data_IF_304165412480
#
_entry.id   IF_304165412480
#
_cell.length_a   1.000
_cell.length_b   1.000
_cell.length_c   1.000
_cell.angle_alpha   90.00
_cell.angle_beta   90.00
_cell.angle_gamma   90.00
#
_symmetry.space_group_name_H-M   'P 1'
#
loop_
_entity.id
_entity.type
_entity.pdbx_description
1 polymer ?
#
# COMPACT_ATOMS: atom_id res chain seq x y z
N UNK A 1 -17.38 -4.88 -7.44
CA UNK A 1 -18.36 -3.50 -7.30
C UNK A 1 -17.44 -2.64 -8.00
N UNK A 2 -18.40 -1.54 -8.63
CA UNK A 2 -17.60 -0.42 -9.02
C UNK A 2 -16.67 0.26 -7.96
N UNK A 3 -15.65 0.98 -8.09
CA UNK A 3 -14.46 1.63 -7.15
C UNK A 3 -16.11 3.02 -6.66
N UNK A 4 -15.90 3.08 -5.58
CA UNK A 4 -15.18 3.18 -4.67
C UNK A 4 -14.48 1.51 -3.78
N UNK A 5 -13.67 1.52 -3.59
CA UNK A 5 -13.40 0.35 -2.96
C UNK A 5 -13.23 0.36 -1.31
N UNK A 6 -14.01 -0.38 -0.93
CA UNK A 6 -14.23 -0.22 1.04
C UNK A 6 -13.04 -0.97 1.43
N UNK A 7 -12.43 -0.41 2.53
CA UNK A 7 -11.00 -0.31 3.13
C UNK A 7 -11.28 -1.42 4.28
N UNK A 8 -10.45 -2.24 4.23
CA UNK A 8 -10.09 -3.20 5.28
C UNK A 8 -10.16 -2.36 7.07
N UNK A 9 -10.43 -3.42 8.19
CA UNK A 9 -10.75 -2.97 9.65
C UNK A 9 -9.21 -2.52 9.62
N UNK A 10 -9.09 -1.22 10.60
CA UNK A 10 -7.98 -0.59 11.54
C UNK A 10 -8.31 -0.63 12.89
N UNK A 11 -7.75 -0.07 13.55
CA UNK A 11 -7.45 0.46 15.01
C UNK A 11 -7.22 1.98 15.23
N UNK A 12 -7.61 2.13 15.97
CA UNK A 12 -6.42 3.62 16.78
C UNK A 12 -5.61 3.39 17.75
N UNK A 13 -5.16 1.95 17.71
CA UNK A 13 -3.93 1.68 18.96
C UNK A 13 -2.96 1.94 18.40
N UNK A 14 -2.13 2.04 19.18
CA UNK A 14 -0.54 2.12 18.87
C UNK A 14 -0.18 0.83 18.44
N UNK A 15 0.30 0.25 17.66
CA UNK A 15 0.98 -0.99 16.76
C UNK A 15 1.89 -1.63 17.81
N UNK A 16 2.94 -0.39 18.16
CA UNK A 16 4.04 -0.83 18.36
C UNK A 16 4.19 -1.14 19.64
N UNK A 17 2.84 -1.39 20.57
CA UNK A 17 3.16 -1.77 21.81
C UNK A 17 2.32 -3.48 21.80
N UNK A 18 1.42 -3.29 20.87
CA UNK A 18 1.31 -4.32 20.77
C UNK A 18 1.93 -5.60 20.19
N UNK A 19 1.28 -7.02 20.30
CA UNK A 19 2.03 -8.08 20.02
C UNK A 19 2.48 -8.00 18.43
N UNK A 20 3.36 -8.25 17.71
CA UNK A 20 3.86 -8.14 16.44
C UNK A 20 3.16 -9.39 15.63
N UNK A 21 2.62 -10.35 16.25
CA UNK A 21 1.72 -11.22 15.57
C UNK A 21 0.06 -10.77 15.22
N UNK A 22 -0.35 -10.23 16.47
CA UNK A 22 -1.46 -9.74 16.55
C UNK A 22 -1.70 -8.41 15.91
N UNK A 23 -0.26 -7.69 15.63
CA UNK A 23 -0.48 -6.07 15.05
C UNK A 23 -0.34 -6.44 13.26
N UNK A 24 0.13 -7.77 12.94
CA UNK A 24 0.78 -8.01 11.19
C UNK A 24 -0.54 -7.79 10.48
N UNK A 25 -1.51 -8.55 10.77
CA UNK A 25 -2.47 -8.36 10.16
C UNK A 25 -3.16 -6.97 10.03
N UNK A 26 -2.89 -5.92 11.16
CA UNK A 26 -3.49 -4.55 11.19
C UNK A 26 -2.76 -3.88 10.20
N UNK A 27 -1.31 -4.01 10.71
CA UNK A 27 -0.60 -3.42 9.54
C UNK A 27 -0.44 -2.93 8.21
N UNK A 28 -0.52 -4.83 8.23
CA UNK A 28 -0.98 -4.52 6.26
C UNK A 28 -2.13 -3.84 6.16
N UNK A 29 -2.75 -4.43 6.72
CA UNK A 29 -4.73 -3.83 6.53
C UNK A 29 -4.50 -1.91 6.42
N UNK A 30 -3.69 -1.16 7.07
CA UNK A 30 -3.07 -0.07 7.31
C UNK A 30 -2.52 0.50 5.66
N UNK A 31 -1.22 -0.47 5.06
CA UNK A 31 -0.74 -0.12 3.93
C UNK A 31 -1.72 -0.27 2.97
N UNK A 32 -2.29 -1.27 2.94
CA UNK A 32 -3.54 -2.21 1.63
C UNK A 32 -4.50 -0.76 1.84
N UNK A 33 -5.31 -0.02 2.72
CA UNK A 33 -5.83 0.69 2.93
C UNK A 33 -4.91 2.61 1.97
N UNK A 34 -4.29 2.32 2.05
CA UNK A 34 -3.50 3.76 1.55
C UNK A 34 -3.20 3.50 -0.10
N UNK A 35 -3.13 2.37 -0.29
CA UNK A 35 -3.01 1.90 -1.40
C UNK A 35 -4.86 1.54 -2.36
N UNK A 36 -5.88 1.33 -1.85
CA UNK A 36 -7.28 1.40 -1.84
C UNK A 36 -7.27 2.70 -2.13
N UNK A 37 -6.86 3.74 -0.88
CA UNK A 37 -7.07 5.25 -1.12
C UNK A 37 -6.79 5.93 -2.35
N UNK A 38 -5.43 5.44 -2.25
CA UNK A 38 -4.82 6.23 -4.05
C UNK A 38 -5.45 5.78 -5.07
N UNK A 39 -6.28 4.32 -5.12
CA UNK A 39 -7.06 4.10 -6.88
C UNK A 39 -7.98 4.84 -6.70
N UNK A 40 -8.97 4.55 -5.32
CA UNK A 40 -10.23 5.30 -5.06
C UNK A 40 -9.80 7.14 -5.61
N UNK A 41 -9.22 7.41 -5.12
CA UNK A 41 -9.02 8.90 -5.35
C UNK A 41 -8.23 9.02 -7.16
N UNK A 42 -7.56 8.48 -7.45
CA UNK A 42 -7.40 8.15 -9.35
C UNK A 42 -8.46 8.09 -9.75
N UNK A 43 -9.39 6.96 -9.50
CA UNK A 43 -10.70 6.89 -10.35
C UNK A 43 -11.81 8.50 -10.20
N UNK A 44 -11.68 8.72 -9.14
CA UNK A 44 -12.64 10.02 -8.93
C UNK A 44 -11.64 11.63 -9.79
N UNK A 45 -10.54 11.56 -9.43
CA UNK A 45 -10.31 12.81 -10.33
C UNK A 45 -10.20 12.43 -11.31
N UNK A 46 -9.45 11.35 -12.31
CA UNK A 46 -9.22 11.26 -13.26
C UNK A 46 -9.97 12.22 -14.53
N UNK A 47 -11.44 11.62 -14.65
CA UNK A 47 -12.28 12.38 -15.86
C UNK A 47 -11.93 14.08 -15.33
N UNK A 48 -11.49 14.49 -13.96
CA UNK A 48 -11.82 16.05 -13.93
C UNK A 48 -10.40 16.47 -14.82
N UNK A 49 -9.97 15.89 -14.84
CA UNK A 49 -8.07 16.30 -15.37
C UNK A 49 -7.76 17.17 -16.43
N UNK A 50 -7.17 18.33 -16.16
CA UNK A 50 -7.42 18.91 -17.32
C UNK A 50 -5.96 18.69 -18.53
N UNK A 51 -6.08 19.29 -19.56
CA UNK A 51 -5.17 19.02 -20.54
C UNK A 51 -3.77 19.11 -19.87
N UNK A 52 -3.59 20.39 -19.27
CA UNK A 52 -2.20 21.08 -18.83
C UNK A 52 -1.54 20.27 -17.63
N UNK A 53 -2.72 19.39 -16.57
CA UNK A 53 -2.00 18.46 -15.65
C UNK A 53 -1.88 16.84 -16.19
N UNK A 54 -2.53 17.01 -17.48
CA UNK A 54 -2.53 15.14 -17.71
C UNK A 54 -1.30 14.53 -17.72
N UNK A 55 -0.24 15.22 -17.98
CA UNK A 55 1.25 14.54 -18.28
C UNK A 55 1.64 14.38 -16.69
N UNK A 56 1.15 15.10 -15.79
CA UNK A 56 2.04 14.85 -14.66
C UNK A 56 0.91 14.25 -13.41
N UNK A 57 -0.10 14.32 -14.16
CA UNK A 57 -1.25 13.02 -13.49
C UNK A 57 -1.48 11.81 -13.80
N UNK A 58 -0.41 11.47 -14.99
CA UNK A 58 -0.21 10.09 -15.64
C UNK A 58 1.01 9.70 -15.27
N UNK A 59 1.98 10.41 -14.70
CA UNK A 59 3.04 10.28 -14.06
C UNK A 59 3.16 9.62 -12.73
N UNK A 60 2.24 10.72 -12.26
CA UNK A 60 1.86 9.83 -10.76
C UNK A 60 0.79 9.18 -10.69
N UNK A 61 -0.13 8.86 -11.63
CA UNK A 61 -0.45 7.51 -11.32
C UNK A 61 0.20 6.15 -11.64
N UNK A 62 1.32 6.18 -12.37
CA UNK A 62 2.34 5.41 -13.41
C UNK A 62 2.98 4.67 -11.94
N UNK A 63 3.82 6.11 -11.02
CA UNK A 63 4.36 5.41 -9.88
C UNK A 63 2.91 5.18 -8.98
N UNK A 64 1.98 5.26 -8.42
CA UNK A 64 0.91 4.68 -7.53
C UNK A 64 0.91 3.03 -8.07
N UNK A 65 0.88 3.00 -9.42
CA UNK A 65 0.52 1.40 -9.88
C UNK A 65 1.55 0.65 -9.47
N UNK A 66 3.22 1.10 -10.05
CA UNK A 66 4.16 0.87 -9.00
C UNK A 66 4.33 0.63 -8.14
N UNK A 67 3.92 0.94 -7.02
CA UNK A 67 3.92 0.67 -5.72
C UNK A 67 3.01 -0.24 -5.56
N UNK A 68 1.86 -0.29 -5.98
CA UNK A 68 1.11 -1.23 -5.71
C UNK A 68 1.81 -2.83 -6.86
N UNK A 69 2.49 -2.76 -7.56
CA UNK A 69 3.09 -3.85 -7.40
C UNK A 69 4.40 -4.34 -7.16
N UNK A 70 5.15 -2.98 -6.90
CA UNK A 70 6.43 -3.77 -5.29
C UNK A 70 5.52 -4.06 -4.27
N UNK A 71 4.33 -3.64 -4.02
CA UNK A 71 4.07 -3.98 -2.57
C UNK A 71 3.08 -5.54 -2.57
N UNK A 72 2.84 -6.26 -4.24
CA UNK A 72 2.77 -7.23 -3.88
C UNK A 72 3.84 -8.10 -4.21
N UNK A 73 5.04 -7.78 -4.72
CA UNK A 73 6.28 -8.68 -4.64
C UNK A 73 7.07 -8.53 -3.11
N UNK A 74 6.79 -7.35 -2.56
CA UNK A 74 7.13 -7.43 -0.75
C UNK A 74 6.62 -8.41 -0.29
N UNK A 75 5.02 -8.53 -0.01
CA UNK A 75 4.55 -9.33 0.59
C UNK A 75 4.71 -10.74 0.15
N UNK A 76 4.88 -11.04 -1.35
CA UNK A 76 5.19 -12.82 -1.74
C UNK A 76 6.81 -12.61 -0.75
N UNK A 77 7.67 -11.96 -1.02
CA UNK A 77 8.75 -12.09 -0.22
C UNK A 77 8.84 -11.90 1.30
N UNK A 78 8.31 -11.49 1.77
CA UNK A 78 8.01 -11.34 3.35
C UNK A 78 7.74 -12.63 3.79
N UNK A 79 6.46 -13.32 3.21
CA UNK A 79 6.47 -14.18 3.51
C UNK A 79 6.78 -15.95 2.95
N UNK A 80 7.70 -15.69 2.49
CA UNK A 80 8.44 -16.98 1.63
C UNK A 80 9.63 -16.74 2.24
N UNK A 81 10.55 -15.79 2.35
CA UNK A 81 11.68 -15.67 2.92
C UNK A 81 11.61 -16.47 3.92
N UNK A 82 13.01 -17.15 4.44
CA UNK A 82 13.25 -17.73 6.06
C UNK A 82 13.53 -16.67 6.66
N UNK A 83 12.94 -17.32 7.95
CA UNK A 83 13.28 -15.94 9.19
C UNK A 83 14.66 -16.72 9.77
N UNK A 84 14.94 -16.48 10.95
CA UNK A 84 16.41 -16.75 11.43
C UNK A 84 16.15 -18.26 11.81
N UNK A 85 15.66 -18.74 12.57
CA UNK A 85 14.90 -20.11 12.55
C UNK A 85 14.96 -20.79 11.47
N UNK A 86 15.01 -20.57 10.20
CA UNK A 86 14.95 -20.87 9.12
C UNK A 86 13.31 -21.50 8.30
N UNK A 87 12.49 -20.76 9.39
CA UNK A 87 10.85 -21.41 8.65
C UNK A 87 10.24 -19.90 7.93
N UNK A 88 9.62 -20.55 7.00
CA UNK A 88 9.01 -19.82 6.36
C UNK A 88 7.40 -19.04 6.57
N UNK A 89 7.07 -18.00 6.32
CA UNK A 89 5.55 -17.78 7.23
C UNK A 89 4.86 -18.13 6.39
N UNK A 90 5.07 -18.59 5.38
CA UNK A 90 3.92 -19.58 4.31
C UNK A 90 3.62 -20.67 5.14
N UNK A 91 4.48 -21.47 5.55
CA UNK A 91 3.67 -23.11 6.42
C UNK A 91 3.50 -22.88 7.41
N UNK A 92 3.22 -21.80 7.98
CA UNK A 92 2.47 -21.64 9.57
C UNK A 92 1.33 -20.62 9.21
N UNK A 93 1.38 -19.85 8.03
CA UNK A 93 -0.10 -18.40 7.90
C UNK A 93 -0.85 -19.80 6.80
N UNK A 94 0.25 -20.95 6.06
CA UNK A 94 -0.38 -21.76 4.86
C UNK A 94 -0.78 -20.63 3.68
N UNK A 95 -0.87 -21.24 2.09
CA UNK A 95 -1.07 -20.77 1.02
C UNK A 95 -1.90 -19.45 0.87
N UNK A 96 -2.61 -19.25 1.80
CA UNK A 96 -4.05 -18.43 1.88
C UNK A 96 -2.85 -16.87 1.48
N UNK A 97 -1.94 -16.58 2.49
CA UNK A 97 -0.71 -15.47 2.71
C UNK A 97 -0.19 -14.96 1.71
N UNK A 98 0.10 -16.02 0.70
CA UNK A 98 0.54 -15.93 -0.62
C UNK A 98 0.02 -16.38 -1.95
N UNK A 99 -1.25 -15.29 -1.93
CA UNK A 99 -2.41 -15.52 -3.12
C UNK A 99 -1.42 -15.61 -4.17
N UNK A 100 -2.15 -16.35 -5.51
CA UNK A 100 -1.64 -16.14 -6.92
C UNK A 100 -1.99 -14.70 -6.99
N UNK A 101 -0.93 -13.96 -7.64
CA UNK A 101 -1.41 -12.37 -8.21
C UNK A 101 -0.99 -12.40 -9.54
N UNK A 102 -0.70 -13.36 -10.18
CA UNK A 102 -0.20 -12.99 -12.22
C UNK A 102 -1.27 -12.28 -12.66
N UNK A 103 -2.56 -12.98 -12.31
CA UNK A 103 -3.73 -11.72 -13.27
C UNK A 103 -3.68 -10.66 -13.12
N UNK A 104 -3.86 -10.24 -11.48
CA UNK A 104 -4.15 -8.82 -11.19
C UNK A 104 -2.24 -7.77 -11.53
N UNK A 105 -1.43 -8.70 -11.44
CA UNK A 105 0.01 -8.02 -11.45
C UNK A 105 -0.38 -7.40 -13.05
N UNK A 106 -0.50 -8.54 -14.37
CA UNK A 106 -0.94 -8.36 -15.32
C UNK A 106 -1.82 -6.76 -16.04
N UNK A 107 -2.52 -7.01 -15.30
CA UNK A 107 -4.08 -6.24 -15.28
C UNK A 107 -3.58 -4.33 -14.76
N UNK A 108 -2.85 -4.85 -13.81
CA UNK A 108 -2.22 -3.05 -13.21
C UNK A 108 -0.80 -2.69 -14.38
N UNK A 109 -0.25 -3.57 -14.83
CA UNK A 109 0.97 -3.39 -15.57
C UNK A 109 0.55 -2.94 -17.02
N UNK A 110 -0.99 -3.54 -17.46
CA UNK A 110 -1.30 -2.87 -18.61
C UNK A 110 -2.04 -1.52 -18.31
N UNK A 111 -2.74 -1.44 -17.39
CA UNK A 111 -3.39 -0.36 -16.81
C UNK A 111 -2.07 0.69 -16.65
N UNK A 112 -0.92 0.62 -15.68
CA UNK A 112 0.01 1.30 -16.28
C UNK A 112 0.60 1.90 -17.30
N UNK A 113 1.01 0.45 -18.41
CA UNK A 113 1.38 0.75 -19.74
C UNK A 113 0.55 2.07 -21.08
N UNK A 114 -0.40 1.95 -20.22
CA UNK A 114 -1.65 2.55 -21.31
C UNK A 114 -1.23 4.22 -20.98
N UNK A 115 -0.80 4.36 -19.36
CA UNK A 115 -0.29 5.91 -19.61
C UNK A 115 0.31 6.63 -19.94
N UNK A 116 1.60 5.55 -21.38
CA UNK A 116 2.49 6.23 -21.81
C UNK A 116 1.54 6.76 -23.12
N UNK A 117 0.77 6.85 -23.64
CA UNK A 117 -0.26 7.47 -24.28
C UNK A 117 -0.99 8.71 -24.05
N UNK A 118 -1.49 9.32 -25.35
CA UNK A 118 -2.43 10.42 -24.68
C UNK A 118 -3.45 10.10 -23.42
N UNK A 119 -3.46 11.11 -22.87
CA UNK A 119 -4.40 11.09 -21.65
C UNK A 119 -5.48 10.75 -21.62
N UNK A 120 -6.19 9.93 -20.99
CA UNK A 120 -7.93 9.76 -21.53
C UNK A 120 -8.39 9.43 -20.21
N UNK A 121 -8.72 10.04 -19.18
CA UNK A 121 -9.54 9.91 -17.38
C UNK A 121 -10.27 8.80 -17.40
N UNK A 122 -11.62 9.01 -18.25
CA UNK A 122 -12.32 7.67 -18.89
C UNK A 122 -12.20 6.10 -18.60
N UNK A 123 -10.68 6.38 -19.77
CA UNK A 123 -10.13 5.23 -20.14
C UNK A 123 -9.50 4.38 -19.07
N UNK A 124 -8.84 5.21 -18.29
CA UNK A 124 -8.11 4.79 -17.16
C UNK A 124 -8.70 4.85 -16.28
N UNK A 125 -10.08 5.00 -15.70
CA UNK A 125 -11.13 4.45 -15.03
C UNK A 125 -11.92 3.17 -15.43
N UNK A 126 -11.67 2.80 -16.31
CA UNK A 126 -12.30 2.03 -17.41
C UNK A 126 -10.85 0.56 -16.83
N UNK A 127 -9.89 0.74 -17.36
CA UNK A 127 -8.48 -0.25 -16.73
C UNK A 127 -8.19 -0.05 -15.29
N UNK A 128 -8.46 0.95 -14.44
CA UNK A 128 -8.69 0.74 -12.99
C UNK A 128 -10.02 -0.64 -12.45
N UNK A 129 -10.98 -0.63 -13.38
CA UNK A 129 -12.13 -1.58 -13.15
C UNK A 129 -11.43 -2.47 -13.45
N UNK A 130 -10.69 -2.91 -14.00
CA UNK A 130 -10.44 -4.99 -14.76
C UNK A 130 -9.59 -5.15 -13.44
N UNK A 131 -9.24 -4.86 -12.69
CA UNK A 131 -8.55 -5.22 -11.72
C UNK A 131 -8.88 -4.77 -10.13
N UNK A 132 -9.29 -3.57 -10.10
CA UNK A 132 -9.91 -3.10 -8.37
C UNK A 132 -10.68 -3.93 -7.69
N UNK A 133 -11.50 -4.93 -8.01
CA UNK A 133 -11.98 -5.96 -7.48
C UNK A 133 -11.54 -6.77 -6.96
N UNK A 134 -10.37 -7.47 -7.89
CA UNK A 134 -10.03 -9.19 -7.85
C UNK A 134 -8.40 -8.37 -7.07
N UNK A 135 -7.94 -7.13 -7.18
CA UNK A 135 -7.03 -6.80 -6.17
C UNK A 135 -7.50 -6.81 -4.39
N UNK A 136 -8.57 -6.40 -4.66
CA UNK A 136 -9.55 -6.30 -2.81
C UNK A 136 -9.61 -7.91 -2.58
N UNK A 137 -10.39 -8.50 -3.51
CA UNK A 137 -10.35 -9.96 -2.85
C UNK A 137 -9.13 -10.77 -2.82
N UNK A 138 -7.96 -10.24 -3.41
CA UNK A 138 -6.66 -11.21 -3.10
C UNK A 138 -6.24 -10.59 -2.16
N UNK A 139 -6.14 -9.34 -1.69
CA UNK A 139 -5.69 -8.62 -0.26
C UNK A 139 -6.72 -9.02 0.98
N UNK A 140 -7.41 -9.22 0.59
CA UNK A 140 -9.17 -9.90 1.59
C UNK A 140 -8.90 -11.21 1.73
N UNK A 141 -8.37 -12.11 0.90
CA UNK A 141 -8.11 -13.50 1.18
C UNK A 141 -6.65 -13.77 2.25
N UNK A 142 -5.79 -12.64 1.64
CA UNK A 142 -4.90 -12.67 2.33
C UNK A 142 -4.87 -12.22 3.77
N UNK A 143 -5.36 -11.51 4.56
CA UNK A 143 -5.77 -10.68 5.53
C UNK A 143 -6.63 -11.84 6.45
N UNK A 144 -7.44 -12.54 5.61
CA UNK A 144 -7.74 -13.29 6.63
C UNK A 144 -7.86 -14.24 6.95
N UNK A 145 -6.40 -14.96 6.00
CA UNK A 145 -5.53 -16.04 6.01
C UNK A 145 -4.54 -15.90 7.02
N UNK A 146 -4.02 -14.88 7.12
CA UNK A 146 -3.51 -13.97 8.52
C UNK A 146 -4.11 -14.23 10.04
N UNK A 147 -5.31 -13.36 9.80
CA UNK A 147 -5.84 -12.95 11.09
C UNK A 147 -6.69 -14.90 11.58
N UNK A 148 -6.92 -15.47 10.87
CA UNK A 148 -7.18 -16.59 10.99
C UNK A 148 -6.13 -17.94 11.93
N UNK A 149 -5.43 -17.19 11.33
CA UNK A 149 -4.02 -18.20 12.03
C UNK A 149 -2.98 -17.78 12.78
N UNK A 150 -3.31 -16.53 13.45
CA UNK A 150 -2.89 -15.92 14.43
C UNK A 150 -2.54 -16.55 15.68
N UNK A 151 -3.02 -17.95 16.07
CA UNK A 151 -2.61 -18.20 17.34
C UNK A 151 -1.43 -19.54 16.71
N UNK A 152 -1.43 -19.80 15.30
CA UNK A 152 -0.78 -20.97 14.81
C UNK A 152 0.90 -20.04 15.03
N UNK A 153 0.37 -19.19 14.45
CA UNK A 153 1.92 -17.63 14.66
C UNK A 153 2.30 -17.63 16.01
N UNK A 154 1.42 -17.64 16.55
CA UNK A 154 1.90 -17.41 18.37
C UNK A 154 2.45 -18.35 18.83
N UNK A 155 2.35 -20.03 18.38
CA UNK A 155 3.17 -21.05 18.45
C UNK A 155 4.20 -21.91 17.92
N UNK A 156 4.55 -20.72 17.09
CA UNK A 156 5.43 -21.03 16.03
C UNK A 156 6.81 -20.07 15.92
N UNK A 157 6.21 -19.13 16.40
CA UNK A 157 6.82 -17.80 16.53
C UNK A 157 6.85 -17.00 17.10
N UNK A 158 7.98 -16.22 17.82
CA UNK A 158 8.09 -15.15 18.95
C UNK A 158 7.41 -13.71 18.35
N UNK A 159 7.29 -12.67 19.38
CA UNK A 159 7.19 -11.77 18.73
C UNK A 159 7.81 -10.80 18.11
N UNK A 160 9.85 -10.80 19.04
CA UNK A 160 10.69 -10.20 18.67
C UNK A 160 10.99 -10.90 16.75
N UNK A 161 10.44 -12.18 16.30
CA UNK A 161 11.28 -12.78 15.41
C UNK A 161 9.89 -12.10 14.05
N UNK A 162 8.66 -11.97 14.22
CA UNK A 162 7.64 -11.38 13.01
C UNK A 162 8.20 -9.88 13.57
N UNK A 163 8.43 -9.10 14.36
CA UNK A 163 8.54 -7.72 14.40
C UNK A 163 10.09 -7.46 13.69
N UNK A 164 10.96 -8.65 13.87
CA UNK A 164 12.05 -8.37 13.25
C UNK A 164 12.01 -8.41 11.54
N UNK A 165 11.08 -9.58 10.94
CA UNK A 165 10.77 -9.63 9.99
C UNK A 165 10.10 -8.67 9.24
N UNK A 166 9.17 -7.86 9.67
CA UNK A 166 8.33 -6.55 9.52
C UNK A 166 9.38 -5.72 9.33
N UNK A 167 10.37 -5.85 9.92
CA UNK A 167 11.18 -4.49 10.04
C UNK A 167 11.81 -4.58 8.60
N UNK A 168 12.16 -5.74 8.18
CA UNK A 168 13.41 -6.01 7.43
C UNK A 168 12.33 -6.03 5.88
N UNK A 169 11.04 -6.54 6.11
CA UNK A 169 9.95 -6.39 4.77
C UNK A 169 9.80 -4.55 4.69
N UNK A 170 9.65 -3.46 5.62
CA UNK A 170 9.79 -2.68 5.27
C UNK A 170 11.05 -1.73 4.86
N UNK A 171 12.19 -2.33 4.71
CA UNK A 171 13.56 -2.15 4.40
C UNK A 171 13.35 -2.28 3.23
N UNK A 172 12.91 -3.62 2.64
CA UNK A 172 12.86 -4.22 1.74
C UNK A 172 12.26 -3.40 0.96
N UNK A 173 11.24 -3.56 0.95
CA UNK A 173 10.08 -2.16 0.58
C UNK A 173 10.90 -0.82 -0.13
N UNK A 174 11.14 -0.15 0.85
CA UNK A 174 11.63 1.04 0.78
C UNK A 174 13.24 1.25 -0.59
N UNK A 175 13.55 0.16 -0.29
CA UNK A 175 14.68 -0.10 -1.28
C UNK A 175 14.55 -0.86 -3.00
N UNK A 176 13.08 -0.96 -2.49
CA UNK A 176 12.67 -1.52 -4.10
C UNK A 176 11.59 0.16 -4.62
N UNK A 177 11.65 1.13 -3.97
CA UNK A 177 10.75 2.05 -4.27
C UNK A 177 11.58 3.71 -4.20
N UNK A 178 11.02 4.74 -5.19
CA UNK A 178 11.95 5.89 -4.96
C UNK A 178 11.26 6.46 -3.01
N UNK A 179 12.12 6.84 -2.37
CA UNK A 179 11.74 7.13 -1.07
C UNK A 179 11.05 8.27 -1.10
N UNK A 180 11.22 8.94 -1.98
CA UNK A 180 10.57 10.64 -2.24
C UNK A 180 9.44 10.54 -2.84
N UNK A 181 9.09 9.50 -3.70
CA UNK A 181 7.48 8.98 -3.65
C UNK A 181 7.08 8.56 -2.46
N UNK A 182 7.26 7.43 -1.93
CA UNK A 182 6.85 6.32 -1.21
C UNK A 182 6.26 6.94 0.07
N UNK A 183 7.19 7.77 0.63
CA UNK A 183 6.96 8.37 2.03
C UNK A 183 5.91 9.40 2.08
N UNK A 184 6.05 10.04 1.11
CA UNK A 184 4.75 11.25 0.96
C UNK A 184 3.72 10.74 0.48
N UNK A 185 4.14 9.63 -0.41
CA UNK A 185 2.19 9.00 -0.99
C UNK A 185 1.80 7.98 -0.10
N UNK A 186 2.17 7.60 1.21
CA UNK A 186 1.86 6.86 2.13
C UNK A 186 1.19 7.94 3.12
N UNK A 187 1.76 8.83 3.32
CA UNK A 187 1.23 9.96 4.43
C UNK A 187 0.21 10.63 3.62
N UNK A 188 0.42 11.14 2.36
CA UNK A 188 -1.17 11.90 1.89
C UNK A 188 -2.37 10.90 1.30
N UNK A 189 -2.13 9.52 1.76
CA UNK A 189 -3.45 8.50 1.33
C UNK A 189 -3.45 8.13 2.60
N UNK A 190 -3.07 8.17 3.55
CA UNK A 190 -3.88 8.01 5.37
C UNK A 190 -4.31 8.51 5.76
N UNK A 191 -5.93 8.29 6.20
CA UNK A 191 -6.91 9.29 6.56
C UNK A 191 -6.31 9.37 8.69
N UNK A 192 -5.67 10.31 8.99
CA UNK A 192 -4.71 10.39 10.24
C UNK A 192 -6.10 10.18 11.27
N UNK A 193 -7.60 10.43 10.84
CA UNK A 193 -8.41 10.59 11.81
C UNK A 193 -8.79 8.36 12.33
N UNK A 194 -8.16 7.63 11.06
CA UNK A 194 -8.43 6.32 11.44
C UNK A 194 -7.18 6.23 12.37
N UNK A 195 -5.85 6.52 12.58
CA UNK A 195 -5.26 6.24 13.33
C UNK A 195 -4.09 7.14 13.33
N UNK A 196 -3.58 8.10 14.39
CA UNK A 196 -2.61 8.94 14.82
C UNK A 196 -1.35 8.14 14.87
N UNK A 197 -1.20 6.91 15.13
CA UNK A 197 -0.11 6.30 15.30
C UNK A 197 0.62 5.46 14.14
N UNK A 198 -0.51 5.82 13.21
CA UNK A 198 0.58 5.02 11.40
C UNK A 198 0.30 5.51 10.45
N UNK A 199 1.61 5.51 9.93
CA UNK A 199 2.97 5.09 9.84
C UNK A 199 3.74 5.59 10.77
N UNK A 200 3.85 4.81 11.52
CA UNK A 200 5.72 4.99 12.35
C UNK A 200 6.34 5.85 12.35
N UNK A 201 6.63 7.44 12.32
CA UNK A 201 7.32 8.23 11.80
C UNK A 201 8.49 8.88 12.93
N UNK A 202 9.32 8.33 12.69
CA UNK A 202 10.47 9.30 13.24
C UNK A 202 10.23 10.66 13.64
N UNK A 203 11.05 11.60 14.41
CA UNK A 203 11.41 12.76 13.92
C UNK A 203 11.60 13.09 12.84
N UNK A 204 13.17 12.09 12.56
CA UNK A 204 13.88 12.43 11.79
C UNK A 204 13.14 12.54 10.45
N UNK A 205 12.07 11.48 10.67
CA UNK A 205 11.32 11.32 9.21
C UNK A 205 10.27 12.66 8.68
N UNK A 206 9.74 13.17 9.37
CA UNK A 206 9.11 14.43 9.55
C UNK A 206 10.01 15.01 9.26
N UNK A 207 11.10 15.59 9.83
CA UNK A 207 12.18 16.37 9.58
C UNK A 207 12.74 16.59 7.64
N UNK A 208 12.31 15.39 7.51
CA UNK A 208 13.02 14.94 6.06
C UNK A 208 11.85 14.97 4.86
N UNK A 209 10.66 14.98 5.79
CA UNK A 209 9.41 14.76 4.41
C UNK A 209 9.42 16.10 3.68
N UNK A 210 9.72 17.56 4.09
CA UNK A 210 9.56 18.91 2.98
C UNK A 210 10.50 18.87 1.76
N UNK A 211 11.55 17.70 1.90
CA UNK A 211 12.94 17.75 1.29
C UNK A 211 12.68 16.85 0.00
N UNK A 212 12.06 15.64 0.57
CA UNK A 212 11.39 14.96 -0.25
C UNK A 212 10.17 15.00 -1.38
N UNK A 213 9.23 16.06 -0.59
CA UNK A 213 8.07 16.44 -1.11
C UNK A 213 8.60 17.21 -2.78
N UNK A 214 9.54 17.92 -2.55
CA UNK A 214 10.11 18.67 -3.49
C UNK A 214 10.85 17.71 -4.94
N UNK A 215 10.93 16.67 -4.46
CA UNK A 215 11.21 16.45 -5.63
C UNK A 215 10.52 15.82 -6.94
N UNK A 216 9.03 15.52 -6.15
CA UNK A 216 7.75 15.41 -7.10
C UNK A 216 6.47 16.11 -6.46
N UNK A 217 7.04 17.70 -6.81
CA UNK A 217 6.14 18.96 -6.18
C UNK A 217 4.83 18.60 -6.06
N UNK A 218 4.73 18.68 -8.05
CA UNK A 218 3.76 18.77 -8.77
C UNK A 218 2.82 17.46 -8.51
N UNK A 219 2.95 16.17 -8.13
CA UNK A 219 2.27 15.08 -7.71
C UNK A 219 1.35 15.13 -6.55
N UNK A 220 1.63 16.00 -4.79
CA UNK A 220 1.04 16.27 -4.41
C UNK A 220 -0.43 17.22 -4.44
N UNK A 221 -0.16 17.64 -5.73
CA UNK A 221 -1.74 18.49 -6.16
C UNK A 221 -2.85 17.59 -6.27
N UNK A 222 -2.76 16.25 -6.65
CA UNK A 222 -3.97 14.96 -6.70
C UNK A 222 -4.07 14.26 -5.74
N UNK A 223 -3.20 14.66 -4.32
CA UNK A 223 -3.51 13.71 -3.18
C UNK A 223 -4.52 13.83 -2.77
N UNK A 224 -5.21 13.29 -1.82
CA UNK A 224 -6.61 13.03 -1.38
C UNK A 224 -6.51 13.71 0.28
N UNK A 225 -5.13 13.90 1.02
CA UNK A 225 -4.98 14.59 2.13
C UNK A 225 -3.40 15.12 1.73
N UNK A 226 -3.79 16.49 2.75
CA UNK A 226 -2.15 17.06 2.89
C UNK A 226 -1.08 16.01 3.61
N UNK A 227 0.08 15.61 3.13
CA UNK A 227 0.95 15.14 3.37
C UNK A 227 1.84 15.28 5.03
N UNK A 228 1.76 16.73 4.95
CA UNK A 228 2.36 17.31 6.22
C UNK A 228 1.45 17.39 7.47
N UNK A 229 0.36 17.85 6.71
CA UNK A 229 -0.85 18.11 8.36
C UNK A 229 -1.82 17.11 8.48
N UNK A 230 -1.89 16.12 7.65
CA UNK A 230 -3.20 15.03 7.65
C UNK A 230 -4.17 15.89 6.66
N UNK A 231 -4.74 16.84 6.64
CA UNK A 231 -5.56 17.91 6.47
C UNK A 231 -6.34 17.66 4.95
N UNK A 232 -7.74 17.01 4.60
CA UNK A 232 -7.97 16.77 3.67
C UNK A 232 -8.57 17.66 2.95
N UNK A 233 -7.60 17.25 1.62
CA UNK A 233 -7.89 18.09 0.46
C UNK A 233 -9.77 18.03 -0.59
N UNK A 234 -9.99 19.15 -0.57
CA UNK A 234 -11.24 18.96 -1.88
C UNK A 234 -10.73 18.47 -2.87
#
# INVERSE_FOLDING_TARGET
MPIPLAPFPVTNADLMTLDARVALPIEMSFMKNVLLCGINNVATRAPKIKATDAAVFSSYVSHMLDIILIHIRVNKHFFTTPLENGLVLTSVLGPGCTPDSTSVCDKITRARDSLKGAFDGKALVGQLNTFADELRALWHGQLAAITGNVKALSAKQTDTEVRAATRNAVMYFASQSDPAFLVPFILSHHDRATSKFWPPTTPEGWAALPALMKVHADFWNFVPFDPTTGAKRP
#
